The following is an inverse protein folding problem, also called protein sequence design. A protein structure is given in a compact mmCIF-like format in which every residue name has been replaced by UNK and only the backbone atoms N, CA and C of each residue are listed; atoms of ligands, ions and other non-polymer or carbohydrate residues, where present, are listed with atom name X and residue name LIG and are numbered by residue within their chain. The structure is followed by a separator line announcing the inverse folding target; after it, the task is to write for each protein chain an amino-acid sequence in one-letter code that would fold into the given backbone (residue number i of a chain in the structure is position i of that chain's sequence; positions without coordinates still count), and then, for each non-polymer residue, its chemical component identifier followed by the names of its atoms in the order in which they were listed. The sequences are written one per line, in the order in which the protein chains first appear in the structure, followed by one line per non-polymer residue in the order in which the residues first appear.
data_IF_196556378372
#
_entry.id   IF_196556378372
#
_cell.length_a   1.000
_cell.length_b   1.000
_cell.length_c   1.000
_cell.angle_alpha   90.00
_cell.angle_beta   90.00
_cell.angle_gamma   90.00
#
_symmetry.space_group_name_H-M   'P 1'
#
loop_
_entity.id
_entity.type
_entity.pdbx_description
1 polymer ?
#
# COMPACT_ATOMS: atom_id res chain seq x y z
N UNK A 1 -10.99 -7.50 10.94
CA UNK A 1 -10.48 -7.56 9.58
C UNK A 1 -9.19 -7.05 9.10
N UNK A 2 -8.15 -7.11 8.64
CA UNK A 2 -7.34 -6.82 8.26
C UNK A 2 -7.32 -5.86 7.22
N UNK A 3 -6.59 -4.80 6.91
CA UNK A 3 -6.32 -3.48 6.03
C UNK A 3 -4.84 -3.14 5.75
N UNK A 4 -4.72 -3.83 4.47
CA UNK A 4 -3.53 -2.99 3.90
C UNK A 4 -3.03 -1.48 3.28
N UNK A 5 -2.58 -0.99 3.92
CA UNK A 5 -2.56 0.45 3.26
C UNK A 5 -1.10 0.66 2.78
N UNK A 6 -1.12 1.32 1.21
CA UNK A 6 0.53 1.33 0.65
C UNK A 6 0.32 2.47 0.02
N UNK A 7 1.70 3.02 0.23
CA UNK A 7 2.10 4.51 -0.33
C UNK A 7 3.08 3.71 -1.38
N UNK A 8 2.54 3.96 -2.68
CA UNK A 8 3.84 3.58 -4.03
C UNK A 8 5.12 4.83 -4.17
N UNK A 9 5.90 4.02 -4.90
CA UNK A 9 7.19 4.71 -4.92
C UNK A 9 6.81 6.32 -5.19
N UNK A 10 7.48 7.03 -4.87
CA UNK A 10 7.72 8.77 -4.94
C UNK A 10 9.14 8.71 -4.87
N UNK A 11 9.69 9.84 -6.28
CA UNK A 11 10.84 10.15 -6.73
C UNK A 11 11.11 11.39 -5.71
N UNK A 12 12.76 10.33 -5.05
CA UNK A 12 13.49 11.34 -4.22
C UNK A 12 13.79 12.64 -4.21
N UNK A 13 13.79 13.35 -5.67
CA UNK A 13 13.95 14.41 -6.03
C UNK A 13 12.68 15.50 -5.47
N UNK A 14 11.88 14.79 -5.65
CA UNK A 14 10.77 15.77 -5.47
C UNK A 14 10.43 15.58 -3.44
N UNK A 15 11.29 15.21 -3.15
CA UNK A 15 11.35 15.35 -1.61
C UNK A 15 9.97 14.85 -1.03
N UNK A 16 9.88 13.36 -1.21
CA UNK A 16 8.57 12.69 -0.22
C UNK A 16 8.61 12.96 1.48
N UNK A 17 7.55 13.43 1.74
CA UNK A 17 7.77 13.58 3.92
C UNK A 17 6.47 12.05 3.46
N UNK A 18 6.83 11.50 4.62
CA UNK A 18 6.24 10.21 5.47
C UNK A 18 4.98 10.39 4.64
N UNK A 19 3.98 9.37 5.01
CA UNK A 19 2.54 8.74 3.99
C UNK A 19 1.44 9.65 5.27
N UNK A 20 1.73 10.84 5.85
CA UNK A 20 0.78 11.32 7.05
C UNK A 20 -1.04 10.77 6.86
N UNK A 21 -1.18 11.15 5.24
CA UNK A 21 -2.74 10.36 4.96
C UNK A 21 -2.82 9.13 5.41
N UNK A 22 -2.25 8.28 4.91
CA UNK A 22 -2.40 6.61 5.19
C UNK A 22 -2.27 6.92 6.99
N UNK A 23 -1.02 7.37 7.68
CA UNK A 23 -1.13 7.05 9.14
C UNK A 23 -2.25 7.49 9.65
N UNK A 24 -3.36 8.76 9.40
CA UNK A 24 -4.34 9.00 9.82
C UNK A 24 -5.56 8.37 9.53
N UNK A 25 -5.60 7.50 8.84
CA UNK A 25 -6.35 6.55 8.04
C UNK A 25 -6.53 5.28 8.76
N UNK A 26 -5.00 4.81 9.08
CA UNK A 26 -4.48 3.47 10.01
C UNK A 26 -5.29 4.02 11.28
N UNK A 27 -4.89 4.85 11.70
CA UNK A 27 -5.16 5.42 13.05
C UNK A 27 -6.77 4.93 13.17
N UNK A 28 -7.75 5.93 12.48
CA UNK A 28 -8.84 5.51 12.42
C UNK A 28 -9.27 3.96 12.11
N UNK A 29 -8.63 3.32 11.26
CA UNK A 29 -9.07 2.04 11.12
C UNK A 29 -8.67 1.17 12.60
N UNK A 30 -7.75 1.37 12.95
CA UNK A 30 -7.45 0.79 14.31
C UNK A 30 -8.49 1.03 15.28
N UNK A 31 -8.60 2.02 15.38
CA UNK A 31 -9.75 2.75 16.67
C UNK A 31 -11.41 1.93 16.25
N UNK A 32 -11.44 1.97 15.27
CA UNK A 32 -13.15 0.75 14.72
C UNK A 32 -12.48 -0.73 14.79
N UNK A 33 -11.73 -1.30 15.39
CA UNK A 33 -10.89 -2.50 15.61
C UNK A 33 -10.18 -3.68 14.76
N UNK A 34 -10.25 -2.43 13.67
CA UNK A 34 -9.31 -3.12 11.85
C UNK A 34 -7.67 -3.26 12.66
N UNK A 35 -7.06 -4.28 12.18
CA UNK A 35 -5.80 -4.82 11.88
C UNK A 35 -5.19 -3.77 10.90
N UNK A 36 -4.31 -2.87 10.73
CA UNK A 36 -3.76 -2.10 9.84
C UNK A 36 -2.00 -2.12 9.31
N UNK A 37 -1.64 -2.74 8.30
CA UNK A 37 -0.52 -2.52 7.81
C UNK A 37 -0.53 -1.84 6.87
N UNK A 38 0.69 -0.39 7.08
CA UNK A 38 1.40 0.28 6.01
C UNK A 38 2.52 -0.41 5.26
N UNK A 39 2.46 -0.47 3.63
CA UNK A 39 3.66 -0.30 3.15
C UNK A 39 4.09 0.47 2.20
N UNK A 40 5.16 1.12 2.62
CA UNK A 40 5.92 2.10 2.19
C UNK A 40 6.97 2.20 1.56
N UNK A 41 6.81 2.49 0.11
CA UNK A 41 7.44 2.06 -1.08
C UNK A 41 8.23 3.38 -1.20
N UNK A 42 8.09 3.89 -0.47
CA UNK A 42 8.81 5.11 -0.71
C UNK A 42 10.40 4.75 0.27
N UNK A 43 10.20 4.22 1.37
CA UNK A 43 11.57 3.23 2.53
C UNK A 43 12.03 2.16 2.10
N UNK A 44 11.25 1.54 1.22
CA UNK A 44 11.24 -0.20 1.31
C UNK A 44 10.87 -0.56 -0.43
N UNK A 45 11.87 -0.27 -1.39
CA UNK A 45 11.91 -0.62 -2.54
C UNK A 45 10.40 -1.78 -3.01
N UNK A 46 10.12 -1.41 -3.71
CA UNK A 46 8.49 -2.15 -3.97
C UNK A 46 8.94 -3.45 -5.32
N UNK A 47 9.14 -4.91 -4.96
CA UNK A 47 8.94 -5.84 -5.72
C UNK A 47 7.71 -6.76 -5.84
N UNK A 48 7.21 -7.47 -6.88
CA UNK A 48 5.95 -8.31 -7.08
C UNK A 48 6.45 -9.37 -5.65
N UNK A 49 7.45 -9.83 -5.24
CA UNK A 49 8.01 -10.33 -4.39
C UNK A 49 7.55 -10.18 -2.94
N UNK A 50 8.08 -9.13 -2.39
CA UNK A 50 7.91 -8.77 -1.17
C UNK A 50 6.14 -7.87 -1.36
N UNK A 51 5.54 -7.77 -2.34
CA UNK A 51 3.82 -7.35 -2.18
C UNK A 51 3.38 -8.97 -1.82
N UNK A 52 3.91 -9.94 -2.56
CA UNK A 52 3.39 -11.40 -2.40
C UNK A 52 3.48 -11.79 -1.05
N UNK A 53 4.23 -11.59 -0.62
CA UNK A 53 4.66 -12.22 0.66
C UNK A 53 4.05 -11.19 1.84
N UNK A 54 4.14 -10.10 1.53
CA UNK A 54 3.11 -9.33 2.09
C UNK A 54 1.24 -9.14 2.33
N UNK A 55 1.48 -9.76 1.53
CA UNK A 55 -0.49 -10.36 1.18
C UNK A 55 -0.57 -11.53 2.03
N UNK A 56 0.36 -12.51 1.56
CA UNK A 56 0.15 -14.12 2.10
C UNK A 56 0.40 -13.61 3.62
N UNK A 57 1.82 -12.94 4.31
CA UNK A 57 1.68 -13.19 5.86
C UNK A 57 0.83 -12.24 6.57
N UNK A 58 0.15 -11.17 5.81
CA UNK A 58 -0.24 -10.17 6.45
C UNK A 58 -2.47 -10.82 6.55
N UNK A 59 -2.17 -11.01 4.91
CA UNK A 59 -3.86 -12.18 4.38
C UNK A 59 -4.58 -10.59 4.52
N UNK A 60 -4.69 -9.36 4.01
CA UNK A 60 -5.76 -8.42 4.12
C UNK A 60 -7.02 -8.78 3.66
N UNK A 61 -7.83 -8.26 4.43
CA UNK A 61 -9.29 -8.52 3.54
C UNK A 61 -9.41 -7.12 2.83
N UNK A 62 -8.74 -5.90 3.07
CA UNK A 62 -8.75 -4.44 2.50
C UNK A 62 -7.84 -4.75 1.73
N UNK A 63 -7.28 -3.65 0.66
CA UNK A 63 -5.79 -2.81 0.32
C UNK A 63 -6.59 -1.68 -0.16
N UNK A 64 -5.64 -0.53 0.49
CA UNK A 64 -6.09 0.82 -0.13
C UNK A 64 -4.67 1.09 -0.74
N UNK A 65 -4.62 2.00 -1.51
CA UNK A 65 -3.21 2.32 -2.17
C UNK A 65 -3.78 4.09 -2.44
N UNK A 66 -2.52 4.80 -1.76
CA UNK A 66 -3.02 6.60 -2.66
C UNK A 66 -1.95 6.51 -3.62
N UNK A 67 -2.57 7.39 -4.42
CA UNK A 67 -2.24 8.32 -5.73
C UNK A 67 -2.47 9.73 -6.01
N UNK A 68 -1.13 10.42 -5.77
CA UNK A 68 -0.92 11.66 -6.18
C UNK A 68 -0.79 11.43 -7.87
N UNK A 69 -0.52 12.58 -8.48
CA UNK A 69 -0.08 12.84 -10.26
C UNK A 69 1.25 12.05 -10.28
N UNK A 70 2.38 12.09 -9.47
CA UNK A 70 3.70 11.47 -9.49
C UNK A 70 3.52 9.91 -9.26
N UNK A 71 2.19 9.27 -8.58
CA UNK A 71 2.67 8.04 -8.18
C UNK A 71 1.59 7.31 -8.44
N UNK A 72 1.11 7.83 -9.63
CA UNK A 72 -0.39 7.26 -10.44
C UNK A 72 0.22 6.28 -11.00
N UNK A 73 1.30 5.70 -12.12
CA UNK A 73 1.76 4.73 -12.65
C UNK A 73 2.02 3.82 -11.84
N UNK A 74 3.10 3.97 -10.60
CA UNK A 74 3.25 3.13 -9.63
C UNK A 74 1.77 2.15 -9.11
N UNK A 75 1.54 3.30 -8.53
CA UNK A 75 0.02 2.83 -8.22
C UNK A 75 -0.77 1.50 -8.76
N UNK A 76 -1.05 2.28 -10.40
CA UNK A 76 -1.46 1.35 -11.72
C UNK A 76 -0.53 0.06 -11.58
N UNK A 77 0.34 -0.12 -11.57
CA UNK A 77 1.42 -1.04 -11.42
C UNK A 77 1.12 -1.98 -10.25
N UNK A 78 0.61 -1.56 -9.43
CA UNK A 78 0.68 -2.41 -8.11
C UNK A 78 -0.75 -3.22 -8.27
N UNK A 79 -1.50 -2.06 -8.32
CA UNK A 79 -3.00 -2.85 -8.36
C UNK A 79 -2.97 -4.01 -9.54
N UNK A 80 -2.51 -3.55 -10.65
CA UNK A 80 -2.33 -4.62 -11.67
C UNK A 80 -1.36 -6.32 -11.23
N UNK A 81 -0.07 -5.95 -10.76
CA UNK A 81 0.42 -6.89 -9.84
C UNK A 81 -0.75 -7.81 -8.67
N UNK A 82 -1.92 -6.89 -7.69
CA UNK A 82 -2.50 -7.53 -7.27
C UNK A 82 -3.89 -7.85 -7.93
N UNK A 83 -3.83 -7.64 -9.11
CA UNK A 83 -4.92 -8.55 -9.86
C UNK A 83 -4.58 -10.49 -10.12
N UNK A 84 -3.33 -10.38 -10.37
CA UNK A 84 -2.80 -11.26 -10.91
C UNK A 84 -2.35 -12.52 -9.63
N UNK A 85 -2.29 -11.88 -8.58
CA UNK A 85 -1.97 -12.80 -7.66
C UNK A 85 -3.33 -13.32 -6.08
N UNK A 86 -3.97 -12.39 -6.42
CA UNK A 86 -5.27 -12.61 -5.59
C UNK A 86 -6.90 -12.17 -5.62
N UNK A 87 -7.61 -11.91 -6.60
CA UNK A 87 -8.78 -11.52 -7.43
C UNK A 87 -8.58 -11.22 -8.54
N UNK A 88 -8.62 -12.33 -9.56
CA UNK A 88 -9.37 -12.14 -11.00
C UNK A 88 -10.92 -12.09 -11.19
N UNK A 89 -11.10 -11.27 -12.09
CA UNK A 89 -12.26 -11.23 -12.26
C UNK A 89 -12.90 -12.63 -13.04
#
# INVERSE_FOLDING_TARGET
MKCLLINPFYPISETPSPPLGLAYLAAVLERAGFEVKILDYVVYPYSRESLAESLNSFSPGLVGITAVTMTFDHAAQIVGALYCQRWPI
#
